data_IF_924100358084
#
_entry.id   IF_924100358084
#
_cell.length_a   1.000
_cell.length_b   1.000
_cell.length_c   1.000
_cell.angle_alpha   90.00
_cell.angle_beta   90.00
_cell.angle_gamma   90.00
#
_symmetry.space_group_name_H-M   'P 1'
#
loop_
_entity.id
_entity.type
_entity.pdbx_description
1 polymer ?
#
# COMPACT_ATOMS: atom_id res chain seq x y z
N UNK A 1 4.08 -14.26 -13.50
CA UNK A 1 4.70 -15.31 -13.45
C UNK A 1 5.23 -16.12 -12.37
N UNK A 2 6.22 -15.00 -11.71
CA UNK A 2 6.99 -15.60 -11.27
C UNK A 2 6.12 -15.35 -9.65
N UNK A 3 4.95 -15.32 -9.21
CA UNK A 3 4.38 -15.03 -7.96
C UNK A 3 5.32 -13.93 -6.88
N UNK A 4 5.57 -12.97 -8.00
CA UNK A 4 5.63 -11.91 -6.83
C UNK A 4 5.28 -11.06 -6.29
N UNK A 5 3.83 -11.09 -6.35
CA UNK A 5 2.49 -10.07 -5.86
C UNK A 5 1.72 -10.70 -5.38
N UNK A 6 1.34 -10.69 -4.12
CA UNK A 6 0.04 -11.68 -3.69
C UNK A 6 -0.44 -11.11 -2.38
N UNK A 7 -1.67 -11.29 -1.77
CA UNK A 7 -2.54 -10.63 -1.02
C UNK A 7 -1.54 -11.22 0.69
N UNK A 8 -1.44 -10.91 1.70
CA UNK A 8 -0.82 -11.10 2.80
C UNK A 8 -2.37 -11.30 3.50
N UNK A 9 -2.30 -12.05 4.94
CA UNK A 9 -3.70 -12.38 5.58
C UNK A 9 -4.63 -11.42 6.03
N UNK A 10 -3.72 -10.22 6.56
CA UNK A 10 -3.93 -8.44 6.88
C UNK A 10 -5.01 -8.08 5.70
N UNK A 11 -4.83 -8.79 4.45
CA UNK A 11 -5.32 -8.46 3.29
C UNK A 11 -4.91 -7.28 2.50
N UNK A 12 -3.35 -6.90 2.86
CA UNK A 12 -2.54 -6.22 2.58
C UNK A 12 -1.82 -6.73 0.73
N UNK A 13 -2.25 -6.40 -0.44
CA UNK A 13 -1.76 -6.75 -1.66
C UNK A 13 -0.24 -6.10 -1.11
N UNK A 14 1.23 -7.33 -1.97
CA UNK A 14 2.49 -7.14 -1.34
C UNK A 14 2.88 -7.15 -2.63
N UNK A 15 4.18 -6.75 -2.94
CA UNK A 15 4.92 -7.02 -4.04
C UNK A 15 6.32 -7.23 -3.01
N UNK A 16 7.13 -8.50 -3.82
CA UNK A 16 8.43 -8.80 -3.46
C UNK A 16 9.68 -8.00 -4.75
N UNK A 17 9.95 -7.40 -4.25
CA UNK A 17 11.01 -6.96 -5.07
C UNK A 17 12.23 -7.91 -5.53
N UNK A 18 12.56 -8.72 -4.67
CA UNK A 18 13.77 -9.04 -5.47
C UNK A 18 13.06 -11.00 -6.31
N UNK A 19 11.82 -10.81 -6.14
CA UNK A 19 11.01 -11.86 -7.20
C UNK A 19 10.42 -11.19 -8.13
N UNK A 20 10.39 -9.93 -8.10
CA UNK A 20 10.22 -9.11 -9.18
C UNK A 20 10.96 -9.04 -10.59
N UNK A 21 10.81 -9.62 -11.24
CA UNK A 21 11.37 -10.05 -12.98
C UNK A 21 11.03 -8.91 -13.69
N UNK A 22 10.32 -8.04 -13.42
CA UNK A 22 10.01 -6.74 -14.18
C UNK A 22 9.06 -7.05 -15.74
N UNK A 23 8.25 -8.15 -15.67
CA UNK A 23 7.52 -8.15 -17.16
C UNK A 23 6.38 -7.33 -17.12
N UNK A 24 5.93 -6.48 -16.18
CA UNK A 24 4.63 -5.69 -15.95
C UNK A 24 3.37 -6.03 -16.13
N UNK A 25 3.18 -7.06 -16.21
CA UNK A 25 1.92 -7.02 -16.67
C UNK A 25 1.32 -6.74 -15.48
N UNK A 26 1.43 -6.87 -14.03
CA UNK A 26 0.79 -6.58 -13.11
C UNK A 26 0.37 -4.92 -13.18
N UNK A 27 0.88 -4.61 -13.79
CA UNK A 27 0.46 -2.96 -14.28
C UNK A 27 -0.62 -2.42 -14.91
N UNK A 28 -0.38 -3.48 -16.21
CA UNK A 28 -1.51 -3.89 -17.33
C UNK A 28 -2.48 -4.11 -16.50
N UNK A 29 -2.67 -5.30 -15.85
CA UNK A 29 -3.65 -5.95 -14.95
C UNK A 29 -4.46 -4.61 -13.72
N UNK A 30 -3.54 -3.78 -13.71
CA UNK A 30 -4.21 -3.07 -12.57
C UNK A 30 -5.14 -2.05 -13.34
N UNK A 31 -6.89 -1.97 -12.65
CA UNK A 31 -7.20 -0.45 -13.46
C UNK A 31 -7.20 0.38 -13.00
N UNK A 32 -6.65 0.88 -11.55
CA UNK A 32 -6.33 1.76 -10.89
C UNK A 32 -4.83 2.53 -11.08
N UNK A 33 -3.72 2.39 -12.14
CA UNK A 33 -3.13 2.49 -12.50
C UNK A 33 -2.22 2.49 -11.52
N UNK A 34 -1.90 1.73 -10.22
CA UNK A 34 -1.63 1.97 -9.10
C UNK A 34 -0.22 1.31 -8.82
N UNK A 35 0.27 1.34 -9.66
CA UNK A 35 1.65 -0.03 -9.47
C UNK A 35 2.72 0.98 -10.53
N UNK A 36 3.84 1.56 -10.08
CA UNK A 36 5.02 2.19 -10.63
C UNK A 36 6.07 1.25 -10.94
N UNK A 37 7.27 1.69 -12.02
CA UNK A 37 8.15 0.84 -12.68
C UNK A 37 9.12 1.44 -11.98
N UNK A 38 10.51 0.82 -11.82
CA UNK A 38 11.87 1.34 -11.38
C UNK A 38 12.51 1.52 -12.70
N UNK A 39 12.44 2.45 -13.40
CA UNK A 39 13.65 2.68 -14.18
C UNK A 39 14.92 2.98 -13.88
N UNK A 40 14.93 4.01 -12.78
CA UNK A 40 16.34 4.56 -12.72
C UNK A 40 16.88 3.86 -12.09
N UNK A 41 18.27 4.10 -11.74
CA UNK A 41 19.02 2.99 -11.33
C UNK A 41 19.13 4.01 -9.41
N UNK A 42 19.14 2.85 -8.79
CA UNK A 42 19.40 3.37 -7.11
C UNK A 42 20.47 4.02 -7.33
N UNK A 43 21.08 5.18 -6.26
CA UNK A 43 21.57 6.13 -5.58
C UNK A 43 22.18 6.38 -4.14
N UNK A 44 21.54 5.70 -3.20
CA UNK A 44 21.52 5.77 -1.95
C UNK A 44 22.94 5.54 -1.34
N UNK A 45 23.33 6.55 -1.14
CA UNK A 45 24.89 6.18 -0.57
C UNK A 45 24.87 4.82 0.53
N UNK A 46 25.34 4.05 0.35
CA UNK A 46 25.64 2.49 1.27
C UNK A 46 25.29 3.12 3.29
N UNK A 47 26.10 4.29 3.82
CA UNK A 47 25.78 5.06 4.73
C UNK A 47 24.39 5.26 5.15
N UNK A 48 23.81 6.19 4.35
CA UNK A 48 22.55 6.42 4.23
C UNK A 48 21.22 5.45 4.06
N UNK A 49 21.82 4.01 4.08
CA UNK A 49 20.90 2.99 4.11
C UNK A 49 20.09 3.00 5.25
N UNK A 50 18.57 2.93 5.71
CA UNK A 50 18.59 2.11 6.72
C UNK A 50 18.06 0.72 6.32
N UNK A 51 18.95 -0.31 7.22
CA UNK A 51 18.93 -1.51 7.05
C UNK A 51 18.14 -2.60 7.66
N UNK A 52 17.33 -1.54 8.48
CA UNK A 52 15.93 -1.98 9.73
C UNK A 52 14.79 -1.67 9.20
N UNK A 53 14.60 -2.61 8.11
CA UNK A 53 13.01 -2.52 7.40
C UNK A 53 12.23 -3.78 6.98
N UNK A 54 11.23 -3.29 6.99
CA UNK A 54 10.38 -4.59 7.01
C UNK A 54 10.64 -5.46 5.48
N UNK A 55 10.92 -6.94 5.47
CA UNK A 55 11.16 -7.17 4.02
C UNK A 55 10.55 -6.84 2.67
N UNK A 56 8.98 -6.88 3.29
CA UNK A 56 8.24 -6.47 1.93
C UNK A 56 8.19 -5.02 1.53
N UNK A 57 8.67 -3.87 2.94
CA UNK A 57 8.40 -2.72 3.29
C UNK A 57 8.72 -1.60 2.60
N UNK A 58 9.40 -0.13 2.88
CA UNK A 58 10.10 0.18 2.11
C UNK A 58 11.52 0.11 2.20
N UNK A 59 11.73 -0.96 1.09
CA UNK A 59 13.36 -1.22 0.99
C UNK A 59 13.85 -0.55 -0.08
N UNK A 60 14.77 -0.30 -0.80
CA UNK A 60 15.47 0.41 -1.78
C UNK A 60 15.47 -0.39 -2.79
N UNK A 61 14.71 -0.59 -3.95
CA UNK A 61 14.54 -1.11 -4.85
C UNK A 61 15.35 -1.08 -6.09
N UNK A 62 14.89 -2.00 -6.49
CA UNK A 62 16.78 -2.03 -7.74
C UNK A 62 15.41 -1.63 -8.86
N UNK A 63 16.78 -1.53 -10.06
CA UNK A 63 16.19 -1.09 -11.49
C UNK A 63 15.60 -2.18 -11.94
N UNK A 64 14.34 -1.90 -12.60
CA UNK A 64 13.84 -2.89 -13.32
C UNK A 64 12.88 -3.52 -12.63
N UNK A 65 12.36 -3.10 -11.39
CA UNK A 65 11.55 -3.60 -10.62
C UNK A 65 10.07 -2.96 -10.40
N UNK A 66 8.73 -3.79 -10.44
CA UNK A 66 8.21 -2.69 -10.39
C UNK A 66 7.29 -2.76 -8.64
N UNK A 67 6.57 -1.83 -8.18
CA UNK A 67 6.40 -1.03 -6.63
C UNK A 67 5.07 -0.53 -6.73
N UNK A 68 4.46 -0.54 -5.20
CA UNK A 68 3.15 -0.08 -5.26
C UNK A 68 2.60 0.43 -3.89
N UNK A 69 2.11 1.47 -3.19
CA UNK A 69 1.48 1.70 -2.07
C UNK A 69 1.29 -0.29 -1.43
N UNK A 70 1.58 0.21 0.02
CA UNK A 70 1.71 -1.63 0.21
C UNK A 70 1.44 -0.67 2.00
N UNK A 71 0.45 0.22 2.41
CA UNK A 71 -0.14 0.97 3.49
C UNK A 71 0.90 0.56 4.41
N UNK A 72 1.97 1.23 4.09
CA UNK A 72 3.42 1.39 5.01
C UNK A 72 3.43 0.05 5.92
N UNK A 73 3.48 -1.40 5.57
CA UNK A 73 3.89 -2.38 6.48
C UNK A 73 4.78 -2.04 7.01
N UNK A 74 5.78 -1.71 7.22
CA UNK A 74 7.46 -1.29 7.84
C UNK A 74 6.57 -0.03 9.21
N UNK A 75 5.58 0.67 8.89
CA UNK A 75 5.15 1.32 10.26
C UNK A 75 3.71 0.34 10.38
N UNK A 76 3.04 -0.15 9.86
CA UNK A 76 1.77 -0.45 10.64
C UNK A 76 2.01 -2.04 11.21
N UNK A 77 2.86 -2.50 10.72
CA UNK A 77 3.19 -3.74 11.52
C UNK A 77 4.44 -3.60 12.20
N UNK A 78 4.56 -2.22 12.87
CA UNK A 78 5.95 -2.03 13.67
C UNK A 78 5.44 -2.74 14.55
N UNK A 79 6.40 -2.15 15.79
CA UNK A 79 6.01 -2.75 17.97
C UNK A 79 6.98 -1.44 18.20
N UNK A 80 5.96 -0.15 18.98
CA UNK A 80 4.87 0.34 18.63
C UNK A 80 4.09 0.38 16.98
N UNK A 81 2.92 -0.21 16.75
CA UNK A 81 2.52 0.14 15.46
C UNK A 81 2.29 1.28 15.32
N UNK A 82 2.36 2.20 13.69
CA UNK A 82 2.25 3.09 13.52
C UNK A 82 1.17 3.82 12.18
N UNK A 83 0.36 5.06 12.20
CA UNK A 83 -0.05 5.30 11.48
C UNK A 83 1.05 5.22 9.66
N UNK A 84 0.45 4.60 8.81
CA UNK A 84 1.03 4.38 7.42
C UNK A 84 1.66 6.02 7.20
N UNK A 85 2.59 6.65 6.66
CA UNK A 85 3.10 8.20 6.49
C UNK A 85 2.43 8.57 5.90
N UNK A 86 1.21 8.61 4.92
CA UNK A 86 0.61 9.29 3.87
C UNK A 86 -0.71 9.91 5.04
N UNK A 87 -0.96 8.59 6.05
CA UNK A 87 -2.30 8.96 7.19
C UNK A 87 -1.76 9.96 7.89
N UNK A 88 -0.35 9.83 8.63
CA UNK A 88 0.17 10.70 9.97
C UNK A 88 0.73 11.69 9.20
N UNK A 89 0.95 12.12 7.85
CA UNK A 89 1.51 13.75 7.80
C UNK A 89 -0.21 14.40 7.57
N UNK A 90 -1.00 14.05 7.32
CA UNK A 90 -1.96 14.64 6.37
C UNK A 90 -2.80 15.74 7.39
N UNK A 91 -2.47 16.65 7.18
CA UNK A 91 -2.92 17.97 8.75
C UNK A 91 -4.22 18.34 8.48
N UNK A 92 -5.06 17.94 7.55
CA UNK A 92 -6.66 18.09 7.13
C UNK A 92 -7.54 16.80 7.30
N UNK A 93 -6.55 15.47 7.93
CA UNK A 93 -7.36 14.49 8.13
C UNK A 93 -8.14 13.78 7.42
N UNK A 94 -7.79 14.11 6.04
CA UNK A 94 -8.41 13.28 4.53
C UNK A 94 -8.44 12.25 4.44
N UNK A 95 -7.20 11.49 5.38
CA UNK A 95 -7.08 9.77 5.01
C UNK A 95 -6.63 9.37 6.94
N UNK A 96 -7.85 8.20 6.38
CA UNK A 96 -7.93 7.53 8.01
C UNK A 96 -7.44 6.03 7.25
N UNK A 97 -6.92 5.58 8.35
CA UNK A 97 -6.61 3.54 8.47
C UNK A 97 -6.70 3.00 9.60
N UNK A 98 -7.31 1.99 9.58
CA UNK A 98 -7.35 0.92 10.04
C UNK A 98 -8.14 -0.42 10.18
N UNK A 99 -7.88 -1.32 11.04
CA UNK A 99 -8.69 -2.44 10.71
C UNK A 99 -10.04 -2.64 10.58
N UNK A 100 -10.52 -3.02 9.54
CA UNK A 100 -11.71 -3.41 8.82
C UNK A 100 -12.46 -4.75 9.86
N UNK A 101 -11.72 -5.40 10.35
CA UNK A 101 -12.37 -6.17 11.42
C UNK A 101 -12.65 -5.99 12.55
N UNK A 102 -12.35 -5.03 13.18
CA UNK A 102 -12.50 -4.21 14.47
C UNK A 102 -13.52 -3.24 14.22
N UNK A 103 -14.77 -3.10 15.05
CA UNK A 103 -15.78 -2.64 14.61
C UNK A 103 -15.69 -1.01 15.43
N UNK A 104 -14.85 -1.19 16.56
CA UNK A 104 -14.28 -0.02 16.96
C UNK A 104 -13.09 1.17 16.15
N UNK A 105 -12.67 0.38 15.23
CA UNK A 105 -11.92 1.17 14.37
C UNK A 105 -12.48 2.59 13.70
N UNK A 106 -11.38 3.40 13.43
CA UNK A 106 -12.25 4.70 13.02
C UNK A 106 -12.43 4.54 11.56
N UNK A 107 -11.84 3.29 10.28
CA UNK A 107 -12.42 2.95 9.21
C UNK A 107 -13.65 2.73 9.23
N UNK A 108 -13.91 1.92 10.44
CA UNK A 108 -15.40 1.12 10.48
C UNK A 108 -16.56 2.19 10.67
N UNK A 109 -16.25 3.40 12.04
CA UNK A 109 -16.95 4.16 12.05
C UNK A 109 -17.16 5.06 10.65
N UNK A 110 -16.10 5.51 9.94
CA UNK A 110 -16.52 6.20 8.74
C UNK A 110 -17.56 5.62 7.94
N UNK A 111 -17.14 4.49 7.34
CA UNK A 111 -18.23 3.38 7.07
C UNK A 111 -19.60 3.75 7.13
N UNK A 112 -19.70 3.45 8.63
CA UNK A 112 -20.96 3.35 9.13
C UNK A 112 -21.95 4.64 9.19
N UNK A 113 -21.00 5.67 9.19
CA UNK A 113 -21.62 7.33 9.46
C UNK A 113 -21.64 8.33 8.36
N UNK A 114 -20.44 7.98 7.81
CA UNK A 114 -20.84 8.77 6.54
C UNK A 114 -20.71 8.25 5.31
N UNK A 115 -21.45 8.75 4.02
CA UNK A 115 -21.53 8.52 2.72
C UNK A 115 -20.19 8.16 1.77
N UNK A 116 -20.26 6.39 1.53
CA UNK A 116 -18.94 6.22 1.18
C UNK A 116 -18.89 5.48 -0.21
N UNK A 117 -18.26 5.76 -0.82
CA UNK A 117 -17.83 4.38 -2.74
C UNK A 117 -16.91 4.20 -2.29
N UNK A 118 -16.45 3.22 -3.22
CA UNK A 118 -15.12 2.19 -3.68
C UNK A 118 -15.13 3.28 -5.23
N UNK A 119 -13.86 3.09 -5.37
CA UNK A 119 -13.80 3.67 -7.12
C UNK A 119 -13.91 2.76 -8.34
N UNK A 120 -14.43 2.05 -9.18
CA UNK A 120 -14.44 1.48 -10.14
C UNK A 120 -15.58 -0.26 -9.54
N UNK A 121 -16.27 0.28 -8.73
CA UNK A 121 -17.28 -1.05 -8.23
C UNK A 121 -18.02 -1.92 -9.31
N UNK A 122 -18.00 -1.59 -10.43
CA UNK A 122 -18.36 -2.30 -11.75
C UNK A 122 -17.35 -3.60 -12.05
N UNK A 123 -15.92 -3.22 -11.97
CA UNK A 123 -15.24 -4.08 -12.09
C UNK A 123 -14.92 -5.04 -11.45
N UNK A 124 -15.68 -5.36 -9.54
CA UNK A 124 -15.68 -6.27 -8.79
C UNK A 124 -14.72 -6.31 -7.90
N UNK A 125 -13.27 -5.64 -8.11
CA UNK A 125 -12.15 -6.28 -7.56
C UNK A 125 -12.60 -5.98 -6.13
N UNK A 126 -12.93 -5.10 -5.71
CA UNK A 126 -13.69 -5.32 -3.95
C UNK A 126 -12.46 -4.65 -3.20
N UNK A 127 -12.00 -3.42 -3.81
CA UNK A 127 -10.92 -2.89 -2.85
C UNK A 127 -10.93 -2.51 -1.28
N UNK A 128 -10.09 -2.41 -0.89
CA UNK A 128 -10.12 -2.13 0.61
C UNK A 128 -9.83 -0.65 0.57
N UNK A 129 -10.12 -0.10 -0.07
CA UNK A 129 -9.97 1.64 -0.09
C UNK A 129 -10.90 2.16 0.00
N UNK A 130 -11.72 3.26 0.21
CA UNK A 130 -12.93 4.04 0.43
C UNK A 130 -12.73 5.27 0.30
N UNK A 131 -13.78 5.63 -0.90
CA UNK A 131 -13.25 7.40 -0.68
C UNK A 131 -14.95 7.79 0.33
N UNK A 132 -14.81 8.83 1.07
CA UNK A 132 -15.93 9.28 1.98
C UNK A 132 -16.02 10.90 1.39
N UNK A 133 -17.03 11.38 1.35
CA UNK A 133 -18.12 12.60 1.05
C UNK A 133 -17.47 13.70 3.12
N UNK A 134 -16.96 14.59 2.81
CA UNK A 134 -16.32 15.28 3.84
C UNK A 134 -17.34 16.20 3.37
N UNK A 135 -18.47 16.27 4.50
CA UNK A 135 -19.62 16.82 4.71
C UNK A 135 -18.72 18.35 5.33
#
# INVERSE_FOLDING_TARGET
PTQATWKEPDGIVVIDYNWCIGCRYCMAACPYGARRFNWGEPRIAREELNTKSHYLGNRPRYKGVVEKCIFCIQRTRGNPGRYPACVEICPVGARKFGNLLDPKSEIRQIIETKRVFRLKEDLNTQPKFFYFFAT
#
